data_IF_183826352488
#
_entry.id   IF_183826352488
#
_cell.length_a   1.000
_cell.length_b   1.000
_cell.length_c   1.000
_cell.angle_alpha   90.00
_cell.angle_beta   90.00
_cell.angle_gamma   90.00
#
_symmetry.space_group_name_H-M   'P 1'
#
loop_
_entity.id
_entity.type
_entity.pdbx_description
1 polymer ?
#
# COMPACT_ATOMS: atom_id res chain seq x y z
N UNK A 1 -22.08 10.24 -14.90
CA UNK A 1 -21.07 9.89 -13.71
C UNK A 1 -19.93 9.14 -14.03
N UNK A 2 -18.61 9.03 -14.03
CA UNK A 2 -17.48 8.98 -14.51
C UNK A 2 -16.84 7.48 -14.36
N UNK A 3 -16.57 6.70 -15.36
CA UNK A 3 -16.26 5.50 -15.68
C UNK A 3 -15.22 4.73 -14.34
N UNK A 4 -15.31 3.62 -13.81
CA UNK A 4 -13.98 3.60 -13.02
C UNK A 4 -13.26 2.19 -13.50
N UNK A 5 -12.39 3.42 -14.16
CA UNK A 5 -11.08 2.64 -15.03
C UNK A 5 -10.23 1.49 -14.06
N UNK A 6 -10.05 0.37 -14.69
CA UNK A 6 -9.01 -0.54 -13.88
C UNK A 6 -7.74 0.05 -13.37
N UNK A 7 -7.77 -0.05 -12.10
CA UNK A 7 -6.31 0.83 -11.06
C UNK A 7 -5.14 -0.03 -10.92
N UNK A 8 -4.84 0.41 -12.34
CA UNK A 8 -3.12 0.38 -13.03
C UNK A 8 -2.45 1.48 -11.75
N UNK A 9 -1.84 0.62 -10.61
CA UNK A 9 -1.05 1.56 -9.86
C UNK A 9 0.10 1.07 -9.95
N UNK A 10 0.68 1.41 -11.03
CA UNK A 10 2.02 1.70 -10.67
C UNK A 10 2.87 2.70 -9.91
N UNK A 11 3.93 2.14 -9.45
CA UNK A 11 4.50 2.83 -8.45
C UNK A 11 6.12 3.04 -8.70
N UNK A 12 6.36 3.90 -9.00
CA UNK A 12 8.02 4.41 -9.19
C UNK A 12 9.14 4.10 -8.17
N UNK A 13 9.94 3.08 -8.45
CA UNK A 13 10.64 2.79 -7.47
C UNK A 13 11.41 4.05 -6.79
N UNK A 14 11.86 4.13 -5.71
CA UNK A 14 12.57 5.11 -5.17
C UNK A 14 14.02 5.70 -5.59
N UNK A 15 14.52 4.57 -5.98
CA UNK A 15 15.82 4.59 -5.85
C UNK A 15 16.48 5.26 -7.57
N UNK A 16 15.76 4.50 -8.28
CA UNK A 16 16.16 4.63 -9.76
C UNK A 16 15.31 5.32 -10.65
N UNK A 17 14.09 6.01 -10.04
CA UNK A 17 13.18 5.92 -10.74
C UNK A 17 12.64 5.43 -12.12
N UNK A 18 12.66 4.04 -11.70
CA UNK A 18 11.90 3.16 -12.78
C UNK A 18 10.06 2.73 -12.58
N UNK A 19 9.45 3.08 -13.12
CA UNK A 19 8.11 2.87 -12.93
C UNK A 19 8.06 1.33 -12.48
N UNK A 20 7.65 1.14 -11.23
CA UNK A 20 7.75 -0.40 -11.21
C UNK A 20 5.99 -0.56 -10.94
N UNK A 21 5.35 -1.75 -11.61
CA UNK A 21 3.95 -1.94 -11.79
C UNK A 21 3.75 -2.82 -10.20
N UNK A 22 3.66 -2.10 -9.73
CA UNK A 22 3.22 -2.37 -8.33
C UNK A 22 1.85 -2.84 -7.79
N UNK A 23 0.83 -2.61 -9.51
CA UNK A 23 0.00 -3.67 -9.69
C UNK A 23 -0.15 -5.19 -8.90
N UNK A 24 1.14 -5.49 -8.58
CA UNK A 24 0.86 -7.18 -8.25
C UNK A 24 1.24 -6.66 -6.52
N UNK A 25 1.15 -5.78 -5.79
CA UNK A 25 2.34 -6.03 -4.47
C UNK A 25 0.99 -5.26 -3.28
N UNK A 26 1.51 -5.70 -2.61
CA UNK A 26 0.63 -5.62 -0.96
C UNK A 26 1.23 -3.97 -0.46
N UNK A 27 -0.03 -3.31 -0.18
CA UNK A 27 0.02 -1.57 0.76
C UNK A 27 1.52 -2.23 1.67
N UNK A 28 2.56 -1.69 1.77
CA UNK A 28 3.36 -2.15 2.23
C UNK A 28 4.04 -2.85 2.37
N UNK A 29 4.01 -4.07 1.37
CA UNK A 29 4.70 -4.91 1.19
C UNK A 29 6.12 -4.39 0.55
N UNK A 30 7.40 -4.79 0.86
CA UNK A 30 8.50 -4.85 0.69
C UNK A 30 9.16 -5.60 -0.45
N UNK A 31 9.44 -4.66 -1.60
CA UNK A 31 9.42 -5.50 -2.85
C UNK A 31 10.87 -4.66 -3.17
N UNK A 32 11.25 -5.57 -4.12
CA UNK A 32 12.76 -5.28 -4.97
C UNK A 32 12.76 -4.79 -6.22
N UNK A 33 13.25 -3.48 -6.57
CA UNK A 33 13.11 -3.27 -7.43
C UNK A 33 13.74 -3.59 -8.71
N UNK A 34 13.37 -4.13 -9.78
CA UNK A 34 13.98 -4.87 -10.87
C UNK A 34 14.78 -3.91 -11.71
N UNK A 35 14.76 -2.98 -11.57
CA UNK A 35 16.13 -1.88 -12.51
C UNK A 35 17.16 -1.32 -11.81
N UNK A 36 17.13 -1.87 -10.30
CA UNK A 36 18.16 -1.28 -9.15
C UNK A 36 18.57 -2.25 -8.11
N UNK A 37 17.58 -3.12 -7.51
CA UNK A 37 17.85 -4.27 -6.56
C UNK A 37 17.41 -3.38 -5.45
N UNK A 38 16.78 -2.09 -5.42
CA UNK A 38 16.91 -1.74 -4.04
C UNK A 38 15.32 -2.40 -3.10
N UNK A 39 15.20 -2.25 -2.12
CA UNK A 39 14.06 -2.96 -0.99
C UNK A 39 13.18 -1.48 -0.97
N UNK A 40 12.02 -1.20 -1.71
CA UNK A 40 11.03 -0.25 -1.55
C UNK A 40 9.64 -1.03 -1.41
N UNK A 41 8.55 0.11 -0.64
CA UNK A 41 6.95 -0.51 -0.44
C UNK A 41 6.29 0.06 -1.03
N UNK A 42 5.25 -0.97 -1.29
CA UNK A 42 4.37 -0.58 -2.37
C UNK A 42 2.95 0.28 -1.89
N UNK A 43 1.96 0.88 -2.15
CA UNK A 43 1.20 1.65 -1.65
C UNK A 43 -0.26 1.23 -2.41
N UNK A 44 -1.11 0.92 -1.88
CA UNK A 44 -2.53 0.62 -2.52
C UNK A 44 -3.64 0.61 -1.17
N UNK A 45 -4.50 0.78 -1.69
CA UNK A 45 -6.21 0.99 -0.96
C UNK A 45 -5.99 -1.03 0.02
N UNK A 46 -6.49 -0.83 0.83
CA UNK A 46 -7.47 -2.11 1.23
C UNK A 46 -8.81 -2.79 1.31
N UNK A 47 -9.11 -3.22 0.02
CA UNK A 47 -10.88 -3.73 0.11
C UNK A 47 -11.65 -1.58 0.11
N UNK A 48 -12.80 -1.94 0.99
CA UNK A 48 -13.13 -0.80 1.06
C UNK A 48 -12.50 0.34 2.07
N UNK A 49 -11.17 -0.09 2.55
CA UNK A 49 -10.27 0.62 3.42
C UNK A 49 -9.32 1.36 2.31
N UNK A 50 -9.39 2.39 1.94
CA UNK A 50 -8.29 3.25 1.27
C UNK A 50 -7.35 3.13 2.63
N UNK A 51 -6.56 2.48 2.70
CA UNK A 51 -5.16 3.15 3.31
C UNK A 51 -4.63 4.62 3.43
N UNK A 52 -5.01 5.30 4.29
CA UNK A 52 -4.48 6.68 4.50
C UNK A 52 -3.25 7.06 4.88
N UNK A 53 -3.22 5.93 5.89
CA UNK A 53 -1.75 6.35 6.89
C UNK A 53 -1.24 5.28 7.68
N UNK A 54 0.26 5.05 7.67
CA UNK A 54 0.88 3.98 9.26
C UNK A 54 0.57 4.95 10.17
N UNK A 55 -0.58 4.43 11.30
CA UNK A 55 -0.80 4.95 12.68
C UNK A 55 0.28 4.44 13.84
N UNK A 56 1.42 3.23 13.31
CA UNK A 56 2.37 2.58 14.37
C UNK A 56 3.12 1.26 13.51
N UNK A 57 4.11 1.24 13.76
CA UNK A 57 4.39 0.41 13.54
C UNK A 57 5.80 -0.42 14.81
N UNK A 58 5.76 -1.59 15.70
CA UNK A 58 5.84 -2.46 16.33
C UNK A 58 6.58 -4.01 15.19
N UNK A 59 7.17 -4.30 16.80
CA UNK A 59 7.54 -5.99 16.32
C UNK A 59 6.95 -6.91 16.25
N UNK A 60 5.39 -6.42 16.32
CA UNK A 60 4.17 -7.62 15.91
C UNK A 60 3.55 -6.77 14.84
N UNK A 61 3.99 -5.83 14.50
CA UNK A 61 3.38 -5.39 12.69
C UNK A 61 3.11 -3.54 12.83
N UNK A 62 2.40 -3.39 11.99
CA UNK A 62 2.33 -2.00 11.57
C UNK A 62 0.75 -1.21 11.45
N UNK A 63 0.09 -0.43 12.16
CA UNK A 63 -0.95 -0.36 12.02
C UNK A 63 -1.10 1.07 10.82
N UNK A 64 -2.39 1.40 10.57
CA UNK A 64 -2.93 1.96 9.71
C UNK A 64 -3.89 2.39 9.88
N UNK A 65 -4.01 3.82 9.48
CA UNK A 65 -5.55 4.28 9.35
C UNK A 65 -6.02 3.73 7.78
N UNK A 66 -7.10 3.86 7.97
CA UNK A 66 -8.19 3.74 6.52
C UNK A 66 -8.89 4.13 7.00
N UNK A 67 -9.60 4.74 5.15
CA UNK A 67 -11.38 4.89 5.69
C UNK A 67 -11.62 4.01 4.59
N UNK A 68 -12.83 3.41 5.70
CA UNK A 68 -14.00 2.90 4.89
C UNK A 68 -14.92 3.24 4.25
N UNK A 69 -14.74 3.13 3.04
CA UNK A 69 -15.97 3.88 1.85
C UNK A 69 -16.94 3.45 2.00
N UNK A 70 -17.29 2.01 2.63
CA UNK A 70 -18.57 1.63 2.99
C UNK A 70 -19.73 1.97 4.04
N UNK A 71 -18.55 2.28 5.42
CA UNK A 71 -19.51 2.94 6.23
C UNK A 71 -19.22 4.15 6.79
N UNK A 72 -18.27 5.00 4.99
CA UNK A 72 -17.88 6.52 5.05
C UNK A 72 -17.39 6.87 6.85
N UNK A 73 -16.24 6.01 7.01
CA UNK A 73 -15.62 6.67 8.61
C UNK A 73 -14.12 6.34 8.61
N UNK A 74 -13.40 6.28 9.31
CA UNK A 74 -12.13 6.33 9.84
C UNK A 74 -11.90 5.17 10.97
N UNK A 75 -11.16 4.47 10.69
CA UNK A 75 -10.55 3.09 11.48
C UNK A 75 -9.43 2.97 11.37
N UNK A 76 -8.85 2.22 12.63
CA UNK A 76 -7.30 1.75 12.74
C UNK A 76 -7.13 0.59 11.99
N UNK A 77 -6.44 0.20 11.08
CA UNK A 77 -6.32 -1.55 10.73
C UNK A 77 -4.55 -1.79 11.05
N UNK A 78 -4.60 -2.55 12.21
CA UNK A 78 -3.31 -2.90 12.50
C UNK A 78 -3.16 -4.36 11.96
N UNK A 79 -1.85 -4.24 10.59
CA UNK A 79 -1.27 -5.34 9.96
C UNK A 79 -0.19 -5.65 10.91
N UNK A 80 -0.44 -7.43 11.14
CA UNK A 80 0.78 -7.55 12.10
C UNK A 80 2.14 -8.23 11.45
N UNK A 81 3.15 -7.92 11.75
CA UNK A 81 4.20 -8.82 10.87
C UNK A 81 3.89 -10.41 11.57
N UNK A 82 4.19 -10.79 10.04
CA UNK A 82 4.10 -12.51 10.71
C UNK A 82 5.48 -13.02 10.57
N UNK A 83 6.11 -14.04 12.17
CA UNK A 83 7.05 -14.01 12.25
C UNK A 83 7.44 -15.70 12.08
#
# INVERSE_FOLDING_TARGET
>A
MPEMEPNSSSQTCPACGAVVDVTNEEPLARIDCPSCGEKFRVERAFDNFELLETLGVGGMGSVYKARDTRLDRFVALKICVRN
#
